data_IF_189262617289
#
_entry.id   IF_189262617289
#
_cell.length_a   1.000
_cell.length_b   1.000
_cell.length_c   1.000
_cell.angle_alpha   90.00
_cell.angle_beta   90.00
_cell.angle_gamma   90.00
#
_symmetry.space_group_name_H-M   'P 1'
#
loop_
_entity.id
_entity.type
_entity.pdbx_description
1 polymer ?
#
# COMPACT_ATOMS: atom_id res chain seq x y z
N UNK A 1 -18.82 -5.02 51.40
CA UNK A 1 -18.84 -3.57 50.15
C UNK A 1 -17.71 -4.65 49.34
N UNK A 2 -17.74 -5.29 48.54
CA UNK A 2 -16.00 -6.00 47.80
C UNK A 2 -16.38 -4.67 46.47
N UNK A 3 -15.41 -4.29 46.72
CA UNK A 3 -14.12 -3.80 45.48
C UNK A 3 -13.31 -4.40 44.66
N UNK A 4 -14.16 -4.16 43.18
CA UNK A 4 -13.47 -5.13 42.44
C UNK A 4 -12.79 -4.03 41.55
N UNK A 5 -11.32 -4.10 41.20
CA UNK A 5 -10.43 -3.46 40.82
C UNK A 5 -9.96 -4.09 39.38
N UNK A 6 -10.74 -3.51 38.53
CA UNK A 6 -10.78 -3.63 36.90
C UNK A 6 -9.36 -3.02 36.90
N UNK A 7 -8.36 -4.13 36.18
CA UNK A 7 -7.17 -3.76 35.93
C UNK A 7 -7.25 -3.53 34.54
N UNK A 8 -7.27 -2.61 33.58
CA UNK A 8 -7.23 -2.88 32.16
C UNK A 8 -5.36 -2.86 32.25
N UNK A 9 -5.92 -3.95 31.28
CA UNK A 9 -4.71 -4.34 29.97
C UNK A 9 -4.53 -3.32 29.10
N UNK A 10 -3.54 -2.39 29.24
CA UNK A 10 -3.00 -1.31 28.14
C UNK A 10 -2.36 -1.92 27.10
N UNK A 11 -3.06 -2.70 26.03
CA UNK A 11 -2.15 -3.31 24.79
C UNK A 11 -0.94 -2.54 24.35
N UNK A 12 -0.17 -2.27 24.59
CA UNK A 12 0.91 -1.34 23.77
C UNK A 12 1.18 -2.13 22.23
N UNK A 13 0.56 -1.76 21.01
CA UNK A 13 0.99 -2.20 19.95
C UNK A 13 2.35 -1.19 19.32
N UNK A 14 3.04 -2.28 19.32
CA UNK A 14 4.59 -1.95 18.95
C UNK A 14 4.46 -1.57 17.61
N UNK A 15 4.50 -0.71 17.06
CA UNK A 15 5.32 -0.27 15.96
C UNK A 15 6.60 -0.57 15.64
N UNK A 16 6.52 -1.92 14.89
CA UNK A 16 8.37 -2.04 14.30
C UNK A 16 8.66 -1.21 13.05
N UNK A 17 9.34 -0.10 13.56
CA UNK A 17 10.00 0.76 12.40
C UNK A 17 10.85 -0.13 11.34
N UNK A 18 10.54 0.23 10.41
CA UNK A 18 11.12 -0.83 9.33
C UNK A 18 12.28 0.42 9.15
N UNK A 19 13.54 -0.70 9.07
CA UNK A 19 14.68 -0.43 9.20
C UNK A 19 14.88 -1.30 7.65
N UNK A 20 15.40 0.22 6.89
CA UNK A 20 15.86 -0.22 5.53
C UNK A 20 16.78 -1.39 5.33
N UNK A 21 16.60 -2.10 4.76
CA UNK A 21 17.56 -3.28 4.43
C UNK A 21 18.79 -2.73 3.22
N UNK A 22 18.52 -1.84 2.93
CA UNK A 22 19.95 -1.34 2.13
C UNK A 22 20.17 0.17 2.47
N UNK A 23 22.02 0.47 2.85
CA UNK A 23 22.30 1.45 2.69
C UNK A 23 22.58 1.71 1.92
N UNK A 24 22.52 3.16 1.63
CA UNK A 24 23.15 3.90 0.45
C UNK A 24 22.09 4.73 -0.41
N UNK A 25 21.01 4.82 -1.14
CA UNK A 25 19.89 5.40 -1.37
C UNK A 25 18.57 6.19 -0.31
N UNK A 26 18.99 7.04 -0.53
CA UNK A 26 17.82 8.34 0.13
C UNK A 26 16.68 8.82 -1.48
N UNK A 27 15.73 8.00 -0.47
CA UNK A 27 15.09 8.55 -2.38
C UNK A 27 14.82 10.25 -2.04
N UNK A 28 14.90 10.48 -3.33
CA UNK A 28 14.54 11.92 -3.58
C UNK A 28 12.78 12.05 -3.26
N UNK A 29 12.53 12.69 -2.29
CA UNK A 29 10.99 13.09 -2.60
C UNK A 29 10.66 13.71 -3.19
N UNK A 30 9.29 13.21 -3.86
CA UNK A 30 8.41 13.88 -4.70
C UNK A 30 7.82 14.62 -4.14
N UNK A 31 7.75 15.60 -3.95
CA UNK A 31 6.55 16.66 -3.24
C UNK A 31 7.00 16.26 -1.27
N UNK A 32 6.05 16.51 -1.27
CA UNK A 32 5.95 15.94 0.35
C UNK A 32 5.87 14.46 0.95
N UNK A 33 6.44 13.62 -0.11
CA UNK A 33 6.21 11.89 -0.31
C UNK A 33 7.70 11.60 1.13
N UNK A 34 6.75 10.87 2.33
CA UNK A 34 7.61 10.43 3.18
C UNK A 34 7.47 9.10 2.07
N UNK A 35 8.88 8.16 2.60
CA UNK A 35 9.53 7.07 1.95
C UNK A 35 8.77 5.97 2.73
N UNK A 36 8.42 6.39 4.66
CA UNK A 36 8.47 6.15 5.74
C UNK A 36 7.17 6.10 5.53
N UNK A 37 6.30 4.61 5.74
CA UNK A 37 4.91 4.74 6.01
C UNK A 37 4.50 5.13 7.33
N UNK A 38 3.78 5.90 7.73
CA UNK A 38 2.92 6.15 9.32
C UNK A 38 1.78 5.55 8.82
N UNK A 39 1.61 4.57 10.37
CA UNK A 39 -0.27 4.80 10.85
C UNK A 39 -0.95 5.33 10.50
N UNK A 40 -2.01 5.31 10.34
CA UNK A 40 -3.48 5.90 10.37
C UNK A 40 -4.26 5.69 11.93
N UNK A 41 -4.54 6.59 12.32
CA UNK A 41 -5.26 6.47 13.49
C UNK A 41 -6.81 5.64 13.34
N UNK A 42 -7.90 5.05 14.10
CA UNK A 42 -8.90 4.70 13.27
C UNK A 42 -10.19 5.52 12.75
N UNK A 43 -10.23 6.86 13.40
CA UNK A 43 -11.05 7.86 13.34
C UNK A 43 -10.31 8.37 11.19
N UNK A 44 -9.43 8.48 11.40
CA UNK A 44 -8.80 8.49 10.28
C UNK A 44 -8.96 7.44 8.79
N UNK A 45 -8.32 6.61 9.46
CA UNK A 45 -8.93 5.32 8.55
C UNK A 45 -10.26 5.18 7.93
N UNK A 46 -11.51 5.19 8.83
CA UNK A 46 -12.43 5.45 8.54
C UNK A 46 -12.74 6.16 7.92
N UNK A 47 -12.13 7.90 7.83
CA UNK A 47 -12.66 8.74 7.02
C UNK A 47 -11.70 8.37 5.70
N UNK A 48 -10.39 7.84 5.25
CA UNK A 48 -9.80 7.75 3.92
C UNK A 48 -11.01 6.72 3.85
N UNK A 49 -11.25 5.61 4.12
CA UNK A 49 -12.53 4.08 3.66
C UNK A 49 -13.93 5.01 2.86
N UNK A 50 -14.16 5.86 3.68
CA UNK A 50 -15.00 6.91 3.28
C UNK A 50 -14.88 7.19 1.85
N UNK A 51 -14.42 7.86 1.88
CA UNK A 51 -13.25 8.68 0.82
C UNK A 51 -13.07 8.41 -0.21
N UNK A 52 -12.91 6.91 -0.27
CA UNK A 52 -12.33 5.98 -0.78
C UNK A 52 -14.09 5.17 -1.59
N UNK A 53 -14.81 4.98 -0.75
CA UNK A 53 -15.86 4.16 -1.25
C UNK A 53 -17.20 5.60 -1.66
N UNK A 54 -17.03 6.50 -1.62
CA UNK A 54 -17.53 7.53 -2.17
C UNK A 54 -17.15 7.93 -3.75
N UNK A 55 -16.00 7.66 -4.10
CA UNK A 55 -15.11 7.43 -5.26
C UNK A 55 -15.93 6.63 -6.05
N UNK A 56 -16.13 5.03 -5.41
CA UNK A 56 -16.27 3.91 -6.07
C UNK A 56 -17.31 4.21 -7.23
N UNK A 57 -18.72 4.73 -7.43
CA UNK A 57 -19.41 4.75 -8.41
C UNK A 57 -18.91 5.35 -9.58
N UNK A 58 -17.97 6.32 -9.64
CA UNK A 58 -17.29 7.17 -11.29
C UNK A 58 -16.45 6.13 -11.60
N UNK A 59 -16.23 5.23 -11.24
CA UNK A 59 -14.62 4.12 -10.99
C UNK A 59 -14.68 2.32 -11.66
N UNK A 60 -15.58 2.33 -10.48
CA UNK A 60 -15.47 0.77 -10.10
C UNK A 60 -17.16 0.29 -10.06
N UNK A 61 -18.33 0.86 -10.49
CA UNK A 61 -19.64 0.74 -9.74
C UNK A 61 -19.30 0.42 -7.98
N UNK A 62 -20.80 -0.52 -7.93
CA UNK A 62 -21.37 -0.92 -6.59
C UNK A 62 -20.12 -2.02 -5.47
N UNK A 63 -18.91 -2.06 -6.23
CA UNK A 63 -18.48 -3.35 -6.24
C UNK A 63 -17.49 -3.20 -4.60
N UNK A 64 -17.46 -1.43 -4.76
CA UNK A 64 -16.42 -1.33 -3.03
C UNK A 64 -16.83 -1.08 -1.63
N UNK A 65 -18.69 -1.24 -2.08
CA UNK A 65 -19.20 -1.08 -1.01
C UNK A 65 -19.04 -2.20 0.30
N UNK A 66 -19.05 -4.01 -0.01
CA UNK A 66 -18.62 -4.83 0.36
C UNK A 66 -17.29 -4.60 1.06
N UNK A 67 -16.32 -4.13 0.53
CA UNK A 67 -15.07 -4.33 0.47
C UNK A 67 -14.68 -3.38 1.78
N UNK A 68 -13.62 -4.82 3.10
CA UNK A 68 -13.36 -4.23 3.93
C UNK A 68 -11.65 -3.70 4.20
N UNK A 69 -11.57 -2.51 5.20
CA UNK A 69 -10.01 -2.11 5.01
C UNK A 69 -9.10 -3.18 5.31
N UNK A 70 -7.91 -3.44 4.47
CA UNK A 70 -7.08 -4.51 4.85
C UNK A 70 -5.69 -3.84 5.54
N UNK A 71 -5.84 -2.71 4.91
CA UNK A 71 -4.39 -1.54 5.09
C UNK A 71 -5.12 0.11 4.99
N UNK A 72 -4.31 0.68 5.77
CA UNK A 72 -4.44 2.06 5.74
C UNK A 72 -3.08 2.74 6.58
N UNK A 73 -2.60 3.86 5.53
CA UNK A 73 -1.47 4.28 6.00
C UNK A 73 -1.06 5.81 5.49
N UNK A 74 -0.05 6.44 5.64
CA UNK A 74 0.36 8.14 5.24
C UNK A 74 1.63 7.84 5.58
N UNK A 75 2.09 9.13 3.98
CA UNK A 75 3.23 9.66 3.68
C UNK A 75 3.09 11.04 3.20
N UNK A 76 3.71 12.12 4.36
CA UNK A 76 3.02 13.36 3.96
C UNK A 76 1.95 13.72 4.32
N UNK A 77 1.33 14.51 3.15
CA UNK A 77 -0.26 14.78 2.85
C UNK A 77 -1.16 13.59 2.25
N UNK A 78 -0.83 12.56 1.57
CA UNK A 78 -1.30 11.50 1.10
C UNK A 78 -1.47 10.13 2.06
N UNK A 79 -2.98 10.33 1.74
CA UNK A 79 -3.35 8.57 2.43
C UNK A 79 -3.78 7.43 1.42
N UNK A 80 -3.29 6.13 2.01
CA UNK A 80 -3.23 5.29 1.02
C UNK A 80 -3.75 4.16 1.88
N UNK A 81 -4.61 3.46 0.82
CA UNK A 81 -5.99 2.40 1.59
C UNK A 81 -6.45 1.31 0.91
N UNK A 82 -5.98 0.51 1.10
CA UNK A 82 -6.26 -1.08 0.44
C UNK A 82 -8.02 -1.51 1.27
N UNK A 83 -8.23 -1.42 0.26
CA UNK A 83 -9.81 -2.35 0.25
C UNK A 83 -9.85 -4.14 0.07
N UNK A 84 -10.50 -4.60 0.81
CA UNK A 84 -10.32 -6.38 -0.12
C UNK A 84 -11.82 -6.78 0.02
N UNK A 85 -12.37 -7.58 -1.07
CA UNK A 85 -13.72 -8.33 -1.02
C UNK A 85 -13.48 -9.58 -1.95
N UNK A 86 -14.34 -10.62 -1.83
CA UNK A 86 -14.53 -11.63 -1.62
C UNK A 86 -14.12 -11.68 -3.39
N UNK A 87 -13.89 -10.87 -4.65
CA UNK A 87 -14.19 -10.74 -5.47
C UNK A 87 -12.77 -9.71 -6.20
N UNK A 88 -12.40 -9.02 -5.31
CA UNK A 88 -11.26 -7.92 -5.36
C UNK A 88 -10.56 -7.03 -4.60
N UNK A 89 -9.23 -6.56 -4.86
CA UNK A 89 -8.79 -5.96 -3.88
C UNK A 89 -8.73 -4.43 -4.67
N UNK A 90 -8.93 -3.00 -4.20
CA UNK A 90 -9.14 -2.04 -4.87
C UNK A 90 -7.89 -1.20 -3.61
N UNK A 91 -7.47 -0.40 -4.24
CA UNK A 91 -6.75 0.66 -3.82
C UNK A 91 -6.86 2.30 -3.70
N UNK A 92 -6.85 3.47 -3.09
CA UNK A 92 -6.96 4.18 -3.33
C UNK A 92 -6.08 4.91 -2.70
N UNK A 93 -5.58 6.44 -3.26
CA UNK A 93 -4.75 7.18 -2.74
C UNK A 93 -5.81 8.50 -2.62
N UNK A 94 -5.28 9.23 -1.36
CA UNK A 94 -6.57 10.16 -1.07
C UNK A 94 -5.11 11.47 -0.50
N UNK A 95 -5.38 12.46 -1.22
CA UNK A 95 -4.43 13.54 -0.37
C UNK A 95 -5.02 14.55 0.79
N UNK A 96 -4.88 15.19 1.87
CA UNK A 96 -5.67 15.88 2.74
C UNK A 96 -5.52 16.85 2.24
N UNK A 97 -6.59 17.92 2.50
CA UNK A 97 -6.31 19.20 2.88
C UNK A 97 -6.97 19.91 1.62
N UNK A 98 -7.25 19.10 0.70
CA UNK A 98 -7.84 19.61 -0.58
C UNK A 98 -9.14 19.56 -0.46
N UNK A 99 -9.70 21.02 -0.59
CA UNK A 99 -11.28 21.47 -0.21
C UNK A 99 -12.42 21.05 -1.37
N UNK A 100 -12.21 20.52 -2.35
CA UNK A 100 -12.66 19.78 -2.82
C UNK A 100 -12.79 18.48 -3.58
N UNK A 101 -13.63 17.52 -4.04
CA UNK A 101 -13.45 16.39 -4.58
C UNK A 101 -12.19 16.38 -5.74
N UNK A 102 -11.98 17.36 -6.22
CA UNK A 102 -11.10 17.56 -7.44
C UNK A 102 -9.68 17.38 -7.47
N UNK A 103 -9.29 16.89 -6.39
CA UNK A 103 -7.83 16.41 -5.51
C UNK A 103 -7.64 15.63 -5.13
N UNK A 104 -8.58 14.38 -5.60
CA UNK A 104 -8.80 13.21 -4.89
C UNK A 104 -8.31 11.94 -6.08
N UNK A 105 -7.08 12.12 -6.30
CA UNK A 105 -6.38 11.09 -6.88
C UNK A 105 -6.50 9.83 -7.32
N UNK A 106 -7.55 9.27 -7.92
CA UNK A 106 -7.88 7.41 -7.95
C UNK A 106 -6.92 7.13 -8.62
N UNK A 107 -5.98 5.98 -8.00
CA UNK A 107 -6.04 4.80 -8.79
C UNK A 107 -6.67 3.47 -8.26
N UNK A 108 -7.28 3.15 -9.54
CA UNK A 108 -8.39 2.15 -9.49
C UNK A 108 -6.98 0.70 -9.62
N UNK A 109 -7.18 -0.31 -9.31
CA UNK A 109 -6.28 -1.34 -9.74
C UNK A 109 -7.29 -2.89 -9.52
N UNK A 110 -8.46 -2.72 -9.97
CA UNK A 110 -8.88 -4.31 -9.82
C UNK A 110 -7.79 -5.40 -10.15
N UNK A 111 -6.72 -5.48 -9.20
CA UNK A 111 -6.17 -6.74 -8.98
C UNK A 111 -7.30 -8.28 -9.22
N UNK A 112 -6.85 -9.35 -10.13
CA UNK A 112 -7.32 -10.36 -10.12
C UNK A 112 -7.87 -10.49 -8.85
N UNK A 113 -9.21 -11.31 -8.05
CA UNK A 113 -9.75 -12.05 -7.68
C UNK A 113 -8.55 -12.58 -6.76
N UNK A 114 -7.65 -12.12 -5.46
CA UNK A 114 -7.17 -12.77 -4.85
C UNK A 114 -7.80 -14.23 -4.25
N UNK A 115 -6.88 -15.27 -4.48
CA UNK A 115 -7.35 -16.22 -3.49
C UNK A 115 -6.70 -15.86 -2.34
N UNK A 116 -8.08 -15.04 -1.58
CA UNK A 116 -7.76 -14.73 -0.37
C UNK A 116 -7.77 -16.20 0.79
N UNK A 117 -8.31 -17.53 0.35
CA UNK A 117 -8.34 -18.73 0.83
C UNK A 117 -7.30 -18.36 1.28
N UNK A 118 -6.13 -18.49 0.82
CA UNK A 118 -4.54 -18.94 1.34
C UNK A 118 -3.72 -17.97 1.11
N UNK A 119 -3.05 -17.60 2.43
CA UNK A 119 -1.55 -16.84 2.51
C UNK A 119 -0.53 -17.11 1.86
N UNK A 120 0.04 -16.94 1.37
CA UNK A 120 1.76 -17.89 0.57
C UNK A 120 2.47 -18.18 2.00
N UNK A 121 2.86 -19.37 1.91
CA UNK A 121 3.55 -20.78 2.93
C UNK A 121 4.44 -20.03 3.07
N UNK A 122 5.48 -19.54 1.93
CA UNK A 122 6.18 -18.83 2.05
C UNK A 122 6.87 -17.81 1.14
N UNK A 123 7.49 -16.68 1.91
CA UNK A 123 7.61 -15.26 0.65
C UNK A 123 6.74 -14.85 0.42
N UNK A 124 6.51 -13.77 -0.33
CA UNK A 124 5.54 -12.66 -0.44
C UNK A 124 4.52 -12.97 -2.02
N UNK A 125 3.51 -12.94 -1.87
CA UNK A 125 2.60 -12.81 -3.16
C UNK A 125 1.79 -11.50 -3.64
N UNK A 126 2.14 -11.12 -5.02
CA UNK A 126 1.75 -9.97 -6.02
C UNK A 126 -0.22 -10.43 -6.04
N UNK A 127 -0.55 -9.76 -5.08
CA UNK A 127 -2.36 -9.65 -5.48
C UNK A 127 -2.93 -8.79 -6.25
N UNK A 128 -1.94 -7.84 -6.32
CA UNK A 128 -2.46 -6.43 -7.37
C UNK A 128 -1.38 -5.64 -7.32
N UNK A 129 -1.54 -4.73 -8.61
CA UNK A 129 -0.49 -3.78 -8.90
C UNK A 129 -1.30 -2.23 -9.90
N UNK A 130 -1.32 -1.51 -9.75
CA UNK A 130 -1.83 -0.60 -10.32
C UNK A 130 -0.88 0.66 -10.29
N UNK A 131 -0.57 1.22 -11.78
CA UNK A 131 -0.35 2.20 -12.45
C UNK A 131 -1.25 3.27 -13.43
N UNK A 132 -1.32 4.47 -12.90
CA UNK A 132 -1.52 5.71 -13.44
C UNK A 132 -1.09 5.98 -14.92
N UNK A 133 -1.35 5.32 -15.78
CA UNK A 133 -0.98 5.29 -17.47
C UNK A 133 -1.41 7.00 -17.47
N UNK A 134 -0.41 7.68 -18.91
CA UNK A 134 -0.53 8.50 -19.26
C UNK A 134 -1.48 7.87 -20.72
N UNK A 135 -2.17 8.72 -21.32
CA UNK A 135 -2.42 8.30 -22.56
C UNK A 135 -1.30 8.08 -23.63
N UNK A 136 -1.45 7.38 -24.55
CA UNK A 136 -0.75 7.43 -25.69
C UNK A 136 -0.54 8.79 -26.51
N UNK A 137 0.31 9.67 -26.40
CA UNK A 137 0.93 11.22 -26.71
C UNK A 137 0.56 12.32 -25.63
N UNK A 138 0.24 11.82 -24.12
CA UNK A 138 0.23 12.67 -22.78
C UNK A 138 1.62 12.83 -22.74
N UNK A 139 2.01 13.88 -21.66
CA UNK A 139 2.53 13.61 -20.55
C UNK A 139 2.01 12.57 -19.37
N UNK A 140 2.94 12.23 -18.70
CA UNK A 140 2.81 11.74 -17.31
C UNK A 140 2.32 12.92 -16.14
N UNK A 141 0.87 12.47 -15.79
CA UNK A 141 0.57 13.97 -15.18
C UNK A 141 1.33 13.85 -14.31
N UNK A 142 1.84 15.20 -13.37
CA UNK A 142 2.43 15.31 -12.19
C UNK A 142 1.93 14.47 -10.78
N UNK A 143 0.49 14.35 -11.38
CA UNK A 143 -0.26 13.23 -10.15
C UNK A 143 0.07 11.88 -10.40
N UNK A 144 0.85 11.15 -11.62
CA UNK A 144 0.68 10.34 -11.55
C UNK A 144 0.89 8.91 -10.78
N UNK A 145 0.78 7.92 -10.29
CA UNK A 145 1.73 7.65 -9.23
C UNK A 145 1.87 6.05 -10.08
N UNK A 146 2.30 4.57 -9.09
CA UNK A 146 2.29 2.99 -9.03
C UNK A 146 1.66 3.13 -7.40
N UNK A 147 1.20 1.70 -7.46
CA UNK A 147 1.07 1.30 -6.65
C UNK A 147 0.83 -0.57 -6.63
N UNK A 148 1.26 -1.14 -5.25
CA UNK A 148 1.68 -2.61 -5.24
C UNK A 148 1.03 -3.03 -4.24
N UNK A 149 0.27 -4.30 -4.15
CA UNK A 149 -0.66 -4.63 -2.66
C UNK A 149 -0.26 -6.48 -3.14
N UNK A 150 -0.40 -7.43 -1.87
CA UNK A 150 -0.06 -8.60 -1.86
C UNK A 150 -0.03 -8.89 -0.48
N UNK A 151 0.35 -9.89 -0.18
CA UNK A 151 0.34 -11.09 1.06
C UNK A 151 1.64 -11.92 1.58
N UNK A 152 1.87 -11.57 2.65
CA UNK A 152 3.22 -12.39 2.82
C UNK A 152 3.03 -13.15 4.19
N UNK A 153 4.22 -14.36 4.13
CA UNK A 153 4.08 -15.20 4.17
C UNK A 153 3.81 -14.81 6.51
N UNK A 154 3.73 -16.02 7.28
CA UNK A 154 3.72 -15.70 8.46
C UNK A 154 5.44 -15.38 9.05
N UNK A 155 6.25 -15.55 8.47
CA UNK A 155 7.46 -15.17 8.98
C UNK A 155 8.45 -14.37 7.96
N UNK A 156 7.56 -13.65 7.30
CA UNK A 156 8.09 -12.70 6.69
C UNK A 156 7.90 -11.00 7.41
N UNK A 157 8.91 -10.47 7.55
CA UNK A 157 9.37 -9.18 8.58
C UNK A 157 9.04 -8.10 8.00
N UNK A 158 9.39 -7.62 6.40
CA UNK A 158 9.60 -6.86 6.14
C UNK A 158 9.39 -6.88 4.23
N UNK A 159 8.74 -6.05 3.58
CA UNK A 159 8.34 -5.98 2.25
C UNK A 159 9.17 -4.56 1.54
N UNK A 160 9.37 -5.02 0.40
CA UNK A 160 10.39 -3.64 -0.04
C UNK A 160 9.73 -3.80 -1.60
N UNK A 161 9.52 -2.81 -2.40
CA UNK A 161 9.21 -2.93 -3.84
C UNK A 161 10.63 -2.32 -4.58
N UNK A 162 11.15 -2.92 -5.35
CA UNK A 162 12.02 -2.28 -6.05
C UNK A 162 11.87 -1.69 -7.51
N UNK A 163 12.26 -0.57 -7.78
CA UNK A 163 11.93 0.33 -8.65
C UNK A 163 13.03 0.62 -9.82
N UNK A 164 13.25 1.04 -11.47
CA UNK A 164 14.17 0.64 -11.80
C UNK A 164 15.43 1.56 -11.44
N UNK A 165 16.55 1.54 -11.51
CA UNK A 165 17.33 2.43 -10.73
C UNK A 165 18.12 1.83 -9.22
N UNK A 166 17.52 1.09 -8.97
CA UNK A 166 17.73 0.28 -7.50
C UNK A 166 17.58 1.02 -6.60
N UNK A 167 16.40 1.59 -6.63
CA UNK A 167 15.31 2.44 -5.86
C UNK A 167 14.28 1.80 -4.87
N UNK A 168 14.70 2.05 -3.83
CA UNK A 168 13.55 1.43 -3.27
C UNK A 168 12.23 1.87 -2.64
N UNK A 169 11.45 1.19 -2.53
CA UNK A 169 9.96 1.99 -1.83
C UNK A 169 9.62 0.81 -0.76
N UNK A 170 9.38 1.63 0.37
CA UNK A 170 9.26 0.63 1.80
C UNK A 170 7.95 0.51 1.65
N UNK A 171 7.38 -0.73 2.03
CA UNK A 171 6.23 -1.12 2.17
C UNK A 171 5.89 -0.87 3.57
N UNK A 172 3.67 -0.67 3.88
CA UNK A 172 3.27 -1.05 4.84
C UNK A 172 2.88 -2.29 4.60
N UNK A 173 3.28 -3.00 6.24
CA UNK A 173 3.22 -4.41 6.48
C UNK A 173 2.51 -4.78 7.77
N UNK A 174 1.10 -4.97 7.22
CA UNK A 174 -0.12 -5.36 8.12
C UNK A 174 0.47 -6.79 9.44
N UNK A 175 0.05 -6.95 10.46
CA UNK A 175 0.12 -8.32 11.06
C UNK A 175 -0.62 -9.37 10.34
N UNK A 176 -1.87 -9.50 9.56
CA UNK A 176 -2.66 -10.09 8.97
C UNK A 176 -2.02 -9.83 7.39
N UNK A 177 0.10 -9.73 7.14
CA UNK A 177 0.24 -10.43 6.36
C UNK A 177 -0.15 -9.09 4.75
N UNK A 178 -0.90 -8.59 4.75
CA UNK A 178 -1.12 -7.67 3.73
C UNK A 178 0.34 -6.58 4.08
N UNK A 179 0.54 -6.58 2.38
CA UNK A 179 1.33 -5.75 2.60
C UNK A 179 1.32 -5.01 1.25
N UNK A 180 1.13 -3.19 1.11
CA UNK A 180 1.01 -2.75 0.27
C UNK A 180 2.07 -1.42 0.28
N UNK A 181 2.30 -0.72 -1.06
CA UNK A 181 3.09 0.20 -1.24
C UNK A 181 2.72 1.17 -2.45
N UNK A 182 2.85 2.23 -2.47
CA UNK A 182 3.03 3.47 -3.82
C UNK A 182 4.07 4.38 -3.59
N UNK A 183 3.96 4.99 -4.68
CA UNK A 183 5.39 6.09 -5.37
C UNK A 183 4.80 7.09 -6.40
N UNK A 184 5.35 7.90 -6.69
CA UNK A 184 5.10 9.11 -7.09
C UNK A 184 5.90 8.62 -8.88
N UNK A 185 5.43 9.12 -9.33
CA UNK A 185 6.03 8.84 -11.14
C UNK A 185 4.95 7.32 -11.67
N UNK A 186 3.97 7.94 -12.57
CA UNK A 186 3.06 7.03 -13.14
C UNK A 186 4.40 5.82 -14.27
N UNK A 187 3.65 5.01 -15.29
CA UNK A 187 4.88 4.90 -16.08
C UNK A 187 4.72 5.92 -17.31
N UNK A 188 6.08 6.14 -17.36
CA UNK A 188 6.43 6.86 -18.47
C UNK A 188 6.08 5.92 -19.88
N UNK A 189 6.29 6.87 -21.19
CA UNK A 189 6.02 5.94 -22.05
C UNK A 189 7.03 4.72 -22.54
N UNK A 190 8.06 4.66 -21.71
CA UNK A 190 9.16 3.76 -21.82
C UNK A 190 8.75 2.41 -20.56
N UNK A 191 7.80 2.67 -20.23
CA UNK A 191 7.58 2.12 -18.59
C UNK A 191 8.29 2.06 -17.48
N UNK A 192 9.12 3.51 -17.27
CA UNK A 192 10.16 3.17 -15.98
C UNK A 192 8.83 4.05 -14.98
N UNK A 193 9.29 3.52 -13.81
CA UNK A 193 7.92 3.50 -12.83
C UNK A 193 7.42 2.16 -12.43
N UNK A 194 7.74 1.09 -13.63
CA UNK A 194 7.58 -0.22 -13.63
C UNK A 194 8.07 -0.89 -12.38
N UNK A 195 7.27 -1.76 -11.21
CA UNK A 195 8.46 -2.48 -10.10
C UNK A 195 9.06 -3.36 -10.95
N UNK A 196 10.57 -3.75 -10.44
CA UNK A 196 11.33 -4.73 -11.03
C UNK A 196 11.77 -5.82 -10.22
N UNK A 197 11.63 -5.74 -8.97
CA UNK A 197 11.50 -6.89 -8.29
C UNK A 197 10.25 -6.64 -6.60
N UNK A 198 10.43 -7.48 -6.10
CA UNK A 198 10.54 -7.54 -4.70
C UNK A 198 11.23 -8.22 -3.91
N UNK A 199 11.66 -7.34 -2.75
CA UNK A 199 12.32 -7.42 -1.99
C UNK A 199 11.69 -7.76 -0.15
N UNK A 200 12.37 -8.95 0.58
CA UNK A 200 11.37 -9.21 1.91
C UNK A 200 12.23 -9.97 2.41
N UNK A 201 12.31 -9.34 3.70
CA UNK A 201 12.71 -10.39 4.82
C UNK A 201 12.33 -11.30 5.50
N UNK A 202 12.54 -12.52 6.18
CA UNK A 202 12.43 -13.37 7.06
C UNK A 202 12.51 -12.89 8.40
N UNK A 203 11.81 -13.73 9.39
CA UNK A 203 12.41 -13.88 10.46
C UNK A 203 13.97 -14.36 11.37
N UNK A 204 14.45 -14.85 10.17
CA UNK A 204 15.63 -15.27 10.28
C UNK A 204 17.06 -14.18 10.01
N UNK A 205 16.22 -12.93 9.38
CA UNK A 205 17.34 -11.84 8.51
C UNK A 205 17.55 -12.03 7.45
N UNK A 206 17.51 -13.49 6.79
CA UNK A 206 17.12 -13.52 5.20
C UNK A 206 16.59 -12.77 4.66
N UNK A 207 17.42 -12.04 3.33
CA UNK A 207 16.75 -10.91 2.56
C UNK A 207 16.92 -11.90 1.09
N UNK A 208 15.96 -12.25 0.26
CA UNK A 208 15.19 -12.29 -0.91
C UNK A 208 14.12 -11.40 -1.85
N UNK A 209 15.16 -11.65 -2.95
CA UNK A 209 14.79 -10.73 -4.22
C UNK A 209 14.18 -11.95 -5.24
N UNK A 210 12.59 -11.30 -5.76
CA UNK A 210 11.69 -12.57 -6.91
C UNK A 210 11.73 -11.21 -7.50
N UNK A 211 12.29 -11.41 -9.36
CA UNK A 211 11.56 -10.67 -9.87
C UNK A 211 9.98 -10.04 -10.11
N UNK A 212 9.68 -8.87 -10.52
CA UNK A 212 7.92 -8.26 -10.24
C UNK A 212 7.10 -9.16 -11.46
N UNK A 213 6.35 -9.76 -10.97
CA UNK A 213 5.67 -10.49 -11.64
C UNK A 213 6.08 -11.76 -11.60
N UNK A 214 6.69 -12.77 -10.74
CA UNK A 214 6.97 -13.86 -10.48
C UNK A 214 7.14 -14.34 -8.91
N UNK A 215 6.25 -13.39 -8.33
CA UNK A 215 5.90 -13.41 -7.19
C UNK A 215 4.43 -13.44 -6.70
#
# INVERSE_FOLDING_TARGET
>A
MRRQFLAGIAAAVGVIAAASLVPGATPTAFADYDVSPAPLSPAESEQVVDDCRALGPLSMGDAIAPAVPVLAERRGSWSYVVLVSDTQVTTCLVRRGAAAADDLVLASGGGRTPDTSARPVTGVRLDGSTFTQAMPGEEPSPDAFGSAVGQAAPGVTAVDVVLPGDRVVHTTLTPDGWWGAWWPGGLDSEGNGQATALRYADSAGTVVEVPYGDG
#
